data_IF_107810629281
#
_entry.id   IF_107810629281
#
_cell.length_a   1.000
_cell.length_b   1.000
_cell.length_c   1.000
_cell.angle_alpha   90.00
_cell.angle_beta   90.00
_cell.angle_gamma   90.00
#
_symmetry.space_group_name_H-M   'P 1'
#
loop_
_entity.id
_entity.type
_entity.pdbx_description
1 polymer ?
#
# COMPACT_ATOMS: atom_id res chain seq x y z
N UNK A 1 6.00 -0.23 -0.03
CA UNK A 1 7.15 0.20 0.32
C UNK A 1 8.38 1.05 -0.65
N UNK A 2 8.20 0.85 -2.06
CA UNK A 2 8.88 1.32 -3.32
C UNK A 2 9.34 2.47 -3.38
N UNK A 3 10.24 2.66 -4.29
CA UNK A 3 10.06 4.49 -4.11
C UNK A 3 9.47 5.09 -5.15
N UNK A 4 8.96 6.34 -4.43
CA UNK A 4 7.77 7.39 -4.79
C UNK A 4 7.72 7.91 -6.49
N UNK A 5 9.11 7.67 -7.10
CA UNK A 5 9.30 8.06 -8.15
C UNK A 5 8.74 7.58 -9.68
N UNK A 6 8.52 5.93 -9.39
CA UNK A 6 8.22 5.05 -10.24
C UNK A 6 6.92 4.66 -9.94
N UNK A 7 6.14 4.58 -8.88
CA UNK A 7 5.23 3.99 -9.18
C UNK A 7 3.86 5.16 -9.53
N UNK A 8 3.75 4.36 -10.92
CA UNK A 8 2.45 5.68 -11.60
C UNK A 8 0.95 4.99 -11.48
N UNK A 9 0.58 4.14 -10.20
CA UNK A 9 -0.84 3.78 -9.86
C UNK A 9 -0.65 5.08 -8.85
N UNK A 10 -0.37 4.95 -7.85
CA UNK A 10 -0.10 5.13 -7.00
C UNK A 10 -0.33 7.35 -6.97
N UNK A 11 0.92 7.62 -8.19
CA UNK A 11 0.62 8.62 -8.79
C UNK A 11 -0.41 9.41 -9.23
N UNK A 12 -1.53 8.11 -9.70
CA UNK A 12 -2.71 8.36 -10.66
C UNK A 12 -3.91 8.72 -9.28
N UNK A 13 -3.74 7.68 -8.36
CA UNK A 13 -4.72 7.73 -7.35
C UNK A 13 -4.44 9.08 -6.42
N UNK A 14 -3.54 9.55 -6.21
CA UNK A 14 -3.00 10.78 -5.77
C UNK A 14 -3.29 12.33 -6.14
N UNK A 15 -3.54 11.99 -7.57
CA UNK A 15 -3.65 13.23 -8.57
C UNK A 15 -5.20 13.27 -8.49
N UNK A 16 -6.03 12.13 -8.54
CA UNK A 16 -6.95 11.91 -8.57
C UNK A 16 -8.13 12.78 -7.33
N UNK A 17 -7.22 11.87 -5.92
CA UNK A 17 -7.47 12.73 -4.63
C UNK A 17 -7.53 14.16 -4.96
N UNK A 18 -6.87 15.02 -5.05
CA UNK A 18 -6.22 16.02 -4.95
C UNK A 18 -7.47 16.74 -6.22
N UNK A 19 -7.27 16.54 -6.94
CA UNK A 19 -9.28 16.86 -7.59
C UNK A 19 -9.98 16.71 -7.57
N UNK A 20 -10.13 16.24 -6.77
CA UNK A 20 -11.40 15.80 -5.26
C UNK A 20 -11.38 16.53 -4.14
N UNK A 21 -10.73 17.56 -3.81
CA UNK A 21 -10.29 18.41 -3.19
C UNK A 21 -9.68 17.80 -1.60
N UNK A 22 -9.13 16.69 -1.75
CA UNK A 22 -8.44 15.73 -0.44
C UNK A 22 -7.14 16.27 -0.17
N UNK A 23 -6.50 16.56 0.83
CA UNK A 23 -5.16 16.64 1.20
C UNK A 23 -4.62 15.35 1.31
N UNK A 24 -3.30 15.47 0.49
CA UNK A 24 -3.14 14.12 0.39
C UNK A 24 -1.74 14.09 0.49
N UNK A 25 -0.96 12.95 1.73
CA UNK A 25 0.14 12.59 1.93
C UNK A 25 0.78 11.74 1.67
N UNK A 26 1.67 11.47 0.71
CA UNK A 26 2.15 10.34 0.20
C UNK A 26 3.58 9.66 1.10
N UNK A 27 3.41 8.77 1.08
CA UNK A 27 4.57 8.02 2.25
C UNK A 27 5.35 6.80 1.70
N UNK A 28 6.16 7.12 1.45
CA UNK A 28 7.42 5.88 1.26
C UNK A 28 8.76 5.83 1.13
N UNK A 29 9.70 4.96 0.53
CA UNK A 29 10.88 4.86 1.23
C UNK A 29 11.88 5.90 0.31
N UNK A 30 12.87 6.00 1.02
CA UNK A 30 14.34 7.03 0.41
C UNK A 30 15.43 5.89 -0.11
N UNK A 31 15.66 5.94 -1.37
CA UNK A 31 16.81 5.08 -1.52
C UNK A 31 18.07 6.62 -1.42
N UNK A 32 19.11 5.67 -1.85
CA UNK A 32 20.59 6.64 -2.37
C UNK A 32 20.19 7.10 -3.22
N UNK A 33 19.48 6.81 -4.21
CA UNK A 33 19.85 7.22 -5.67
C UNK A 33 18.54 7.20 -6.24
N UNK A 34 17.73 7.89 -5.17
CA UNK A 34 15.91 8.19 -5.52
C UNK A 34 15.93 9.96 -6.09
N UNK A 35 15.35 9.88 -7.14
CA UNK A 35 15.43 10.91 -7.69
C UNK A 35 14.37 12.10 -6.94
N UNK A 36 14.73 13.63 -7.04
CA UNK A 36 13.85 14.22 -6.60
C UNK A 36 12.27 13.95 -7.39
N UNK A 37 11.63 14.61 -6.24
CA UNK A 37 10.14 14.13 -6.96
C UNK A 37 9.07 15.62 -6.62
N UNK A 38 8.81 16.18 -7.46
CA UNK A 38 8.08 17.44 -7.49
C UNK A 38 6.61 16.63 -7.78
N UNK A 39 5.67 17.11 -6.31
CA UNK A 39 3.97 16.40 -6.81
C UNK A 39 3.64 17.37 -6.40
N UNK A 40 1.57 17.95 -6.77
CA UNK A 40 1.24 18.93 -6.45
C UNK A 40 0.45 18.59 -4.69
N UNK A 41 1.19 17.46 -4.06
CA UNK A 41 0.64 16.76 -2.59
C UNK A 41 1.81 16.84 -1.80
N UNK A 42 1.88 16.72 -0.66
CA UNK A 42 2.89 16.66 0.05
C UNK A 42 3.52 14.58 0.15
N UNK A 43 4.64 14.99 -0.38
CA UNK A 43 5.55 13.95 0.08
C UNK A 43 6.39 13.54 1.47
N UNK A 44 6.59 12.18 1.96
CA UNK A 44 7.18 11.82 2.92
C UNK A 44 7.99 10.88 2.54
N UNK A 45 9.36 10.79 2.39
CA UNK A 45 10.23 9.81 2.32
C UNK A 45 11.25 9.36 3.69
N UNK A 46 11.09 7.95 3.84
CA UNK A 46 11.75 7.37 5.10
C UNK A 46 12.93 6.66 4.92
N UNK A 47 13.87 7.39 5.44
CA UNK A 47 15.46 7.14 5.02
C UNK A 47 15.57 5.31 5.90
N UNK A 48 16.53 4.38 5.28
CA UNK A 48 16.42 3.29 5.70
C UNK A 48 17.57 2.62 6.27
N UNK A 49 18.19 2.19 7.24
CA UNK A 49 19.29 1.18 7.57
C UNK A 49 18.99 -0.16 6.62
N UNK A 50 17.88 -0.48 6.58
CA UNK A 50 18.20 -1.66 5.94
C UNK A 50 17.27 -1.81 4.71
N UNK A 51 17.90 -2.45 3.95
CA UNK A 51 17.19 -2.04 2.25
C UNK A 51 16.99 -3.50 1.87
N UNK A 52 16.85 -4.68 2.23
CA UNK A 52 16.35 -6.12 1.74
C UNK A 52 16.20 -7.24 2.70
N UNK A 53 14.78 -8.11 2.50
CA UNK A 53 15.37 -8.78 3.56
C UNK A 53 13.78 -8.56 4.68
N UNK A 54 13.90 -9.56 5.38
CA UNK A 54 12.74 -9.27 7.36
C UNK A 54 13.40 -8.12 7.80
N UNK A 55 14.42 -7.19 7.88
CA UNK A 55 15.11 -6.59 8.83
C UNK A 55 14.11 -5.23 8.47
N UNK A 56 14.18 -5.50 6.47
CA UNK A 56 14.04 -3.71 5.30
C UNK A 56 12.68 -3.87 6.20
N UNK A 57 11.67 -4.63 6.12
CA UNK A 57 9.81 -4.74 6.35
C UNK A 57 9.67 -4.57 7.41
N UNK A 58 10.51 -5.01 8.78
CA UNK A 58 10.29 -4.87 10.01
C UNK A 58 10.54 -3.13 10.68
N UNK A 59 12.26 -2.66 9.62
CA UNK A 59 12.50 -1.27 10.00
C UNK A 59 11.13 -0.03 9.24
N UNK A 60 10.79 -0.44 8.40
CA UNK A 60 9.78 0.19 7.79
C UNK A 60 8.47 0.23 8.21
N UNK A 61 7.87 -0.92 8.39
CA UNK A 61 6.68 -0.94 9.36
C UNK A 61 6.73 0.14 10.46
N UNK A 62 8.06 -0.33 11.13
CA UNK A 62 8.21 0.33 12.66
C UNK A 62 8.29 1.85 12.72
N UNK A 63 8.87 2.43 11.51
CA UNK A 63 8.78 4.03 11.21
C UNK A 63 7.92 4.41 10.88
N UNK A 64 7.07 3.91 9.62
CA UNK A 64 5.88 4.07 9.18
C UNK A 64 4.43 4.24 10.52
N UNK A 65 4.78 3.38 11.54
CA UNK A 65 3.93 2.83 12.12
C UNK A 65 4.16 4.29 13.34
N UNK A 66 5.59 4.28 14.22
CA UNK A 66 5.70 5.74 14.87
C UNK A 66 5.18 7.07 14.03
N UNK A 67 5.82 7.59 12.46
CA UNK A 67 5.02 8.23 11.80
C UNK A 67 3.66 8.46 11.82
N UNK A 68 2.59 7.63 11.85
CA UNK A 68 1.50 7.45 12.04
C UNK A 68 0.87 7.80 13.05
N UNK A 69 1.46 7.35 13.74
CA UNK A 69 1.12 8.01 15.61
C UNK A 69 1.39 8.97 16.10
N UNK A 70 2.06 9.73 15.01
CA UNK A 70 2.89 11.05 15.24
C UNK A 70 1.61 12.55 14.85
N UNK A 71 1.24 11.77 13.67
CA UNK A 71 0.49 12.58 12.30
C UNK A 71 -0.97 12.05 12.85
N UNK A 72 -1.65 13.39 12.04
CA UNK A 72 -3.09 12.88 12.25
C UNK A 72 -3.98 12.86 11.09
N UNK A 73 -4.73 11.91 10.49
CA UNK A 73 -5.16 11.69 9.14
C UNK A 73 -6.64 11.25 9.34
N UNK A 74 -7.44 11.66 8.24
CA UNK A 74 -8.71 10.89 8.05
C UNK A 74 -8.76 9.77 7.87
N UNK A 75 -8.22 9.61 6.71
CA UNK A 75 -8.25 8.35 5.62
C UNK A 75 -6.93 7.74 5.85
N UNK A 76 -6.83 6.72 5.84
CA UNK A 76 -5.47 5.77 5.23
C UNK A 76 -5.87 5.37 4.38
N UNK A 77 -4.46 4.96 3.52
CA UNK A 77 -4.81 4.15 2.07
C UNK A 77 -3.34 3.25 2.48
N UNK A 78 -3.09 1.97 2.21
CA UNK A 78 -2.00 1.09 2.17
C UNK A 78 -2.24 0.81 1.01
N UNK A 79 -1.18 0.59 -0.19
CA UNK A 79 -0.92 -0.19 -1.13
C UNK A 79 0.25 -1.14 -1.04
N UNK A 80 -0.66 -2.24 -1.40
CA UNK A 80 0.05 -3.44 -0.97
C UNK A 80 0.15 -3.95 0.56
N UNK A 81 0.61 -5.16 1.09
CA UNK A 81 0.43 -5.87 2.06
C UNK A 81 1.50 -5.33 2.93
N UNK A 82 2.63 -5.00 2.39
CA UNK A 82 4.05 -4.65 2.92
C UNK A 82 3.87 -3.48 3.90
N UNK A 83 2.45 -2.32 3.89
CA UNK A 83 2.35 -1.59 4.10
C UNK A 83 1.02 -1.63 4.92
N UNK A 84 0.66 -2.35 4.63
CA UNK A 84 -0.84 -2.83 5.60
C UNK A 84 -0.93 -2.79 6.97
N UNK A 85 -0.06 -3.31 7.70
CA UNK A 85 -0.16 -3.73 9.27
C UNK A 85 -0.07 -2.40 9.99
N UNK A 86 0.70 -1.61 9.93
CA UNK A 86 1.13 -0.26 11.03
C UNK A 86 -0.14 0.65 10.71
N UNK A 87 -0.88 0.85 9.14
CA UNK A 87 -1.63 1.11 8.80
C UNK A 87 -3.06 0.73 9.32
N UNK A 88 -3.57 -0.42 9.63
CA UNK A 88 -4.41 -1.36 9.93
C UNK A 88 -4.65 -0.63 11.71
N UNK A 89 -3.41 -1.16 12.47
CA UNK A 89 -3.59 -0.97 13.88
C UNK A 89 -3.64 0.52 13.89
N UNK A 90 -2.99 1.64 13.34
CA UNK A 90 -3.37 2.92 13.69
C UNK A 90 -4.65 3.41 13.58
N UNK A 91 -5.30 3.42 11.85
CA UNK A 91 -6.62 3.07 11.90
C UNK A 91 -7.51 3.19 12.85
N UNK A 92 -7.19 1.75 13.31
CA UNK A 92 -8.30 0.67 14.01
C UNK A 92 -8.27 1.77 15.40
N UNK A 93 -7.07 1.97 16.60
CA UNK A 93 -6.91 2.72 17.61
C UNK A 93 -7.57 4.10 17.44
N UNK A 94 -7.28 4.89 16.28
CA UNK A 94 -8.13 6.27 16.01
C UNK A 94 -9.37 5.85 15.25
N UNK A 95 -10.05 4.91 15.03
CA UNK A 95 -11.52 4.93 14.56
C UNK A 95 -11.53 5.56 13.09
N UNK A 96 -10.65 5.43 12.20
CA UNK A 96 -10.50 6.22 10.96
C UNK A 96 -10.83 5.09 9.57
N UNK A 97 -11.26 5.49 8.96
CA UNK A 97 -11.41 4.73 7.07
C UNK A 97 -9.66 4.16 7.07
N UNK A 98 -9.40 2.71 6.71
CA UNK A 98 -8.69 2.22 5.69
C UNK A 98 -9.04 1.56 4.33
N UNK A 99 -8.33 2.21 3.37
CA UNK A 99 -8.50 2.26 1.95
C UNK A 99 -7.10 0.80 1.97
N UNK A 100 -7.87 -0.59 1.52
CA UNK A 100 -6.44 -0.93 1.16
C UNK A 100 -6.81 -1.56 -0.42
N UNK A 101 -5.48 -0.76 -1.38
CA UNK A 101 -5.53 -1.01 -2.60
C UNK A 101 -4.20 -2.60 -2.83
N UNK A 102 -4.83 -3.65 -3.80
CA UNK A 102 -3.38 -4.41 -3.57
C UNK A 102 -3.59 -4.88 -5.16
N UNK A 103 -2.12 -4.52 -5.96
CA UNK A 103 -2.06 -4.45 -6.85
C UNK A 103 -1.56 -5.83 -8.07
N UNK A 104 -1.51 -7.07 -7.16
CA UNK A 104 -1.28 -8.21 -6.88
C UNK A 104 -1.63 -9.41 -6.07
N UNK A 105 -1.76 -10.31 -6.08
CA UNK A 105 -2.42 -11.43 -5.16
C UNK A 105 -0.75 -11.58 -4.20
N UNK A 106 -0.43 -10.81 -3.30
CA UNK A 106 1.16 -10.43 -2.55
C UNK A 106 1.52 -11.83 -2.19
N UNK A 107 0.79 -12.77 -1.45
CA UNK A 107 1.33 -14.44 -1.05
C UNK A 107 1.36 -15.14 -2.01
N UNK A 108 0.78 -15.10 -3.54
CA UNK A 108 1.16 -15.88 -4.37
C UNK A 108 2.45 -15.56 -5.27
N UNK A 109 3.07 -14.47 -4.97
CA UNK A 109 4.43 -13.86 -5.89
C UNK A 109 5.44 -14.99 -5.86
N UNK A 110 6.35 -15.20 -7.22
CA UNK A 110 7.13 -16.03 -7.29
C UNK A 110 8.35 -15.92 -5.93
N UNK A 111 8.62 -14.57 -6.15
CA UNK A 111 10.15 -14.03 -4.85
C UNK A 111 9.51 -14.62 -3.44
N UNK A 112 8.52 -15.26 -2.87
CA UNK A 112 7.85 -15.33 -1.93
C UNK A 112 7.70 -16.61 -1.91
N UNK A 113 7.58 -17.55 -2.56
CA UNK A 113 7.18 -18.99 -2.70
C UNK A 113 8.01 -20.28 -1.79
N UNK A 114 8.95 -20.14 -2.21
CA UNK A 114 10.52 -20.94 -1.56
C UNK A 114 10.38 -20.32 -0.38
N UNK A 115 10.07 -19.15 -0.03
CA UNK A 115 10.24 -18.53 1.45
C UNK A 115 9.31 -18.91 2.42
N UNK A 116 9.29 -19.94 2.61
CA UNK A 116 8.18 -20.75 3.90
C UNK A 116 8.17 -19.85 4.91
N UNK A 117 9.34 -19.54 5.75
CA UNK A 117 8.40 -18.36 6.47
C UNK A 117 8.42 -16.91 6.56
N UNK A 118 8.46 -16.31 5.49
CA UNK A 118 8.05 -15.10 5.03
C UNK A 118 7.19 -15.20 4.06
N UNK A 119 6.48 -15.91 3.70
CA UNK A 119 5.82 -16.66 3.07
C UNK A 119 4.30 -17.08 4.54
N UNK A 120 4.78 -17.37 5.58
CA UNK A 120 3.93 -18.12 6.67
C UNK A 120 3.16 -16.52 7.20
N UNK A 121 4.53 -15.40 7.27
CA UNK A 121 4.49 -14.49 8.28
C UNK A 121 3.39 -13.62 7.27
N UNK A 122 3.18 -13.18 5.81
CA UNK A 122 2.28 -12.45 5.61
C UNK A 122 1.28 -13.10 5.49
N UNK A 123 1.01 -14.44 5.04
CA UNK A 123 -0.52 -15.17 5.05
C UNK A 123 -0.91 -14.50 6.62
N UNK A 124 -0.08 -14.54 7.69
CA UNK A 124 -0.77 -14.61 8.77
C UNK A 124 -1.63 -13.44 9.07
N UNK A 125 -0.76 -12.06 8.61
CA UNK A 125 -0.92 -10.92 8.32
C UNK A 125 -2.41 -10.78 7.54
N UNK A 126 -2.40 -11.24 6.38
CA UNK A 126 -3.40 -11.29 5.66
C UNK A 126 -4.53 -11.91 6.66
N UNK A 127 -4.78 -13.27 7.00
CA UNK A 127 -5.99 -13.77 7.66
C UNK A 127 -6.10 -12.74 8.64
N UNK A 128 -5.53 -12.50 9.20
CA UNK A 128 -5.84 -11.66 10.56
C UNK A 128 -6.42 -10.10 10.18
N UNK A 129 -5.66 -9.71 9.15
CA UNK A 129 -6.50 -7.96 8.80
C UNK A 129 -7.58 -8.10 7.82
N UNK A 130 -7.22 -9.06 6.64
CA UNK A 130 -8.46 -8.73 5.78
C UNK A 130 -10.14 -8.70 5.74
N UNK A 131 -10.45 -10.23 6.84
CA UNK A 131 -11.57 -10.06 7.43
C UNK A 131 -12.34 -8.73 8.38
N UNK A 132 -11.46 -7.83 8.32
CA UNK A 132 -11.91 -6.62 8.89
C UNK A 132 -11.65 -5.54 8.08
N UNK A 133 -11.34 -5.73 7.13
CA UNK A 133 -11.26 -4.41 5.80
C UNK A 133 -12.51 -4.51 5.23
N UNK A 134 -13.07 -3.21 5.20
CA UNK A 134 -14.10 -2.65 4.76
C UNK A 134 -14.09 -2.17 3.02
N UNK A 135 -12.76 -1.74 2.85
CA UNK A 135 -12.62 -1.02 1.90
C UNK A 135 -11.77 -1.34 0.79
N UNK A 136 -11.51 -2.57 -0.05
CA UNK A 136 -10.49 -2.96 -0.83
C UNK A 136 -10.80 -3.32 -2.06
N UNK A 137 -9.70 -2.78 -2.30
CA UNK A 137 -9.50 -2.69 -3.84
C UNK A 137 -8.30 -3.32 -4.83
N UNK A 138 -8.51 -4.20 -6.28
CA UNK A 138 -7.50 -4.32 -6.79
C UNK A 138 -7.55 -4.27 -8.46
N UNK A 139 -6.70 -4.99 -8.99
CA UNK A 139 -6.86 -4.48 -10.79
C UNK A 139 -7.44 -4.97 -11.09
N UNK A 140 -8.03 -6.62 -11.47
CA UNK A 140 -8.88 -7.58 -12.05
C UNK A 140 -9.35 -8.32 -11.54
N UNK A 141 -10.16 -9.05 -11.82
CA UNK A 141 -11.40 -9.78 -11.34
C UNK A 141 -10.81 -11.61 -10.86
N UNK A 142 -9.55 -11.70 -11.41
CA UNK A 142 -8.93 -13.08 -11.68
C UNK A 142 -8.22 -12.96 -9.73
N UNK A 143 -7.80 -11.68 -9.67
CA UNK A 143 -7.00 -11.64 -8.05
C UNK A 143 -7.97 -11.37 -7.25
N UNK A 144 -9.70 -10.64 -7.70
CA UNK A 144 -10.64 -10.63 -6.96
C UNK A 144 -11.16 -12.08 -6.50
N UNK A 145 -11.32 -13.04 -7.55
CA UNK A 145 -11.76 -14.02 -7.08
C UNK A 145 -10.75 -14.47 -5.88
N UNK A 146 -9.79 -14.95 -6.77
CA UNK A 146 -8.64 -15.21 -5.70
C UNK A 146 -9.02 -14.62 -3.72
N UNK A 147 -9.40 -13.28 -3.43
CA UNK A 147 -9.04 -13.07 -2.21
C UNK A 147 -10.63 -13.20 -2.03
N UNK A 148 -11.87 -13.63 -2.64
CA UNK A 148 -13.31 -13.95 -2.43
C UNK A 148 -13.03 -15.70 -1.86
N UNK A 149 -12.38 -16.56 -2.32
CA UNK A 149 -11.96 -17.70 -2.05
C UNK A 149 -11.47 -18.14 -0.40
N UNK A 150 -10.18 -17.20 -0.71
CA UNK A 150 -9.57 -17.15 0.86
C UNK A 150 -10.11 -16.85 1.61
N UNK A 151 -10.83 -15.32 1.37
CA UNK A 151 -11.05 -14.67 2.57
C UNK A 151 -12.91 -14.57 2.72
N UNK A 152 -13.55 -14.91 1.52
CA UNK A 152 -14.75 -14.44 1.78
C UNK A 152 -14.52 -12.61 1.56
N UNK A 153 -14.18 -11.69 1.11
CA UNK A 153 -13.82 -10.37 0.32
C UNK A 153 -14.01 -9.94 -0.70
N UNK A 154 -14.91 -9.31 -1.25
CA UNK A 154 -15.12 -8.79 -2.41
C UNK A 154 -14.28 -7.53 -2.75
N UNK A 155 -13.08 -7.57 -3.52
CA UNK A 155 -12.61 -6.13 -3.91
C UNK A 155 -13.40 -5.97 -4.68
N UNK A 156 -13.48 -4.64 -5.15
CA UNK A 156 -13.65 -3.62 -5.25
C UNK A 156 -12.48 -3.69 -7.08
N UNK A 157 -13.11 -3.36 -8.29
CA UNK A 157 -11.82 -3.72 -9.58
C UNK A 157 -11.87 -2.25 -9.40
N UNK A 158 -10.29 -1.68 -9.43
CA UNK A 158 -10.06 -0.28 -10.17
C UNK A 158 -8.62 -0.64 -11.13
N UNK A 159 -9.33 -0.92 -12.38
CA UNK A 159 -7.44 -0.85 -13.36
C UNK A 159 -6.74 -0.10 -13.69
N UNK A 160 -5.70 -0.45 -13.81
CA UNK A 160 -4.81 0.73 -13.72
C UNK A 160 -4.29 0.73 -15.16
N UNK A 161 -5.51 1.61 -16.04
CA UNK A 161 -5.39 2.29 -17.69
C UNK A 161 -4.28 3.12 -17.85
N UNK A 162 -3.69 3.29 -19.24
CA UNK A 162 -3.60 4.93 -19.15
C UNK A 162 -4.30 5.71 -19.18
N UNK A 163 -3.18 6.90 -18.99
CA UNK A 163 -4.36 8.01 -19.45
C UNK A 163 -4.26 8.27 -20.81
N UNK A 164 -6.01 8.87 -21.31
CA UNK A 164 -6.06 9.12 -22.36
C UNK A 164 -5.30 9.99 -22.77
N UNK A 165 -4.15 9.86 -23.91
CA UNK A 165 -3.25 10.32 -24.33
C UNK A 165 -3.77 11.10 -25.99
N UNK A 166 -4.54 11.99 -25.73
CA UNK A 166 -5.09 13.14 -26.60
C UNK A 166 -3.72 13.29 -27.84
N UNK A 167 -3.56 12.42 -28.93
CA UNK A 167 -2.79 12.85 -29.87
C UNK A 167 -2.97 14.28 -30.43
N UNK A 168 -2.41 15.13 -30.53
CA UNK A 168 -3.23 15.97 -31.29
C UNK A 168 -2.15 15.71 -32.33
#
# INVERSE_FOLDING_TARGET
SNDLANDQRVKKVCDTLIKCNFNVTLIGRELNNSRPIERPYSTKRLRLFFNKGFLFYFEYNLRLFFLLMFKKFDVYHANDLDTLLPMWIVSSVRRKNLVYDTHEYFTGVPEIQDRFIVKKVWKTIEKLIFPRLNHVFTVNSSIANLYFDDYQINPKILRNLPSNITIQ
#
